data_IF_475137734727
#
_entry.id   IF_475137734727
#
_cell.length_a   1.000
_cell.length_b   1.000
_cell.length_c   1.000
_cell.angle_alpha   90.00
_cell.angle_beta   90.00
_cell.angle_gamma   90.00
#
_symmetry.space_group_name_H-M   'P 1'
#
loop_
_entity.id
_entity.type
_entity.pdbx_description
1 polymer ?
#
# COMPACT_ATOMS: atom_id res chain seq x y z
N UNK A 1 -21.44 -2.16 0.45
CA UNK A 1 -21.51 -2.95 2.09
C UNK A 1 -22.13 -4.26 2.17
N UNK A 2 -21.38 -5.45 2.67
CA UNK A 2 -22.10 -6.68 2.87
C UNK A 2 -22.65 -6.54 4.48
N UNK A 3 -22.24 -6.18 5.03
CA UNK A 3 -22.35 -6.13 6.41
C UNK A 3 -21.83 -4.79 6.93
N UNK A 4 -22.10 -4.44 8.33
CA UNK A 4 -21.14 -2.92 8.99
C UNK A 4 -21.37 -1.61 8.46
N UNK A 5 -20.76 -0.60 9.30
CA UNK A 5 -21.24 0.77 8.89
C UNK A 5 -19.98 1.13 7.67
N UNK A 6 -20.21 2.48 6.66
CA UNK A 6 -19.91 2.80 5.98
C UNK A 6 -19.36 4.58 5.73
N UNK A 7 -18.78 4.76 4.81
CA UNK A 7 -18.63 5.81 4.72
C UNK A 7 -18.15 6.57 2.77
N UNK A 8 -18.91 7.23 2.27
CA UNK A 8 -18.38 7.04 1.41
C UNK A 8 -17.21 8.05 1.09
N UNK A 9 -16.02 7.56 0.80
CA UNK A 9 -14.58 8.53 1.21
C UNK A 9 -14.39 9.37 0.06
N UNK A 10 -14.94 8.95 -1.37
CA UNK A 10 -15.20 10.16 -2.45
C UNK A 10 -15.63 10.94 -2.37
N UNK A 11 -17.12 11.10 -1.51
CA UNK A 11 -17.72 12.32 -1.43
C UNK A 11 -17.92 12.62 -0.38
N UNK A 12 -16.48 12.46 0.38
CA UNK A 12 -16.40 13.33 1.55
C UNK A 12 -15.99 14.59 1.23
N UNK A 13 -16.15 15.50 2.09
CA UNK A 13 -15.39 16.82 1.84
C UNK A 13 -13.80 16.81 2.18
N UNK A 14 -12.74 17.42 1.52
CA UNK A 14 -11.44 17.33 1.88
C UNK A 14 -11.01 17.46 3.34
N UNK A 15 -11.75 18.21 4.12
CA UNK A 15 -11.10 18.84 5.43
C UNK A 15 -11.77 17.44 6.52
N UNK A 16 -12.35 16.99 5.57
CA UNK A 16 -13.02 15.74 6.95
C UNK A 16 -12.74 14.24 6.55
N UNK A 17 -11.95 14.16 5.35
CA UNK A 17 -11.53 12.66 4.46
C UNK A 17 -10.73 12.33 5.94
N UNK A 18 -9.53 12.34 6.73
CA UNK A 18 -8.96 12.37 7.54
C UNK A 18 -10.09 11.81 8.73
N UNK A 19 -10.60 12.36 9.36
CA UNK A 19 -11.37 12.10 10.21
C UNK A 19 -12.75 10.67 9.82
N UNK A 20 -12.59 11.18 8.25
CA UNK A 20 -13.94 10.11 8.19
C UNK A 20 -13.10 8.48 8.09
N UNK A 21 -11.95 8.56 7.88
CA UNK A 21 -10.93 7.57 7.64
C UNK A 21 -10.71 6.86 9.70
N UNK A 22 -10.56 7.51 10.02
CA UNK A 22 -10.32 7.70 11.78
C UNK A 22 -11.50 6.83 12.43
N UNK A 23 -13.01 7.46 11.75
CA UNK A 23 -14.22 7.09 12.42
C UNK A 23 -14.35 5.35 12.00
N UNK A 24 -13.78 4.68 10.46
CA UNK A 24 -13.89 3.83 10.14
C UNK A 24 -12.63 2.69 10.93
N UNK A 25 -11.59 3.08 11.51
CA UNK A 25 -10.77 2.51 11.94
C UNK A 25 -10.87 3.15 13.70
N UNK A 26 -11.92 2.02 14.39
CA UNK A 26 -11.92 2.41 15.44
C UNK A 26 -10.67 1.98 16.24
N UNK A 27 -10.63 1.86 17.66
CA UNK A 27 -9.87 1.36 18.63
C UNK A 27 -10.11 -0.27 18.96
N UNK A 28 -9.60 -1.01 18.90
CA UNK A 28 -10.28 -2.91 18.59
C UNK A 28 -9.44 -3.25 19.70
N UNK A 29 -9.53 -4.74 19.46
CA UNK A 29 -8.45 -5.60 20.47
C UNK A 29 -7.51 -5.75 19.89
N UNK A 30 -6.37 -6.19 20.55
CA UNK A 30 -5.11 -6.54 20.14
C UNK A 30 -4.92 -7.13 19.49
N UNK A 31 -5.49 -8.34 18.82
CA UNK A 31 -5.41 -9.04 18.16
C UNK A 31 -6.27 -8.30 16.53
N UNK A 32 -6.83 -7.69 16.49
CA UNK A 32 -7.50 -6.87 15.27
C UNK A 32 -6.79 -6.54 14.31
N UNK A 33 -6.77 -6.56 12.95
CA UNK A 33 -6.55 -6.13 11.72
C UNK A 33 -7.02 -5.76 10.77
N UNK A 34 -7.19 -4.19 10.87
CA UNK A 34 -7.92 -3.53 9.72
C UNK A 34 -7.11 -3.76 8.77
N UNK A 35 -7.39 -3.59 7.43
CA UNK A 35 -6.76 -4.01 5.96
C UNK A 35 -7.46 -2.86 4.74
N UNK A 36 -6.31 -1.66 5.09
CA UNK A 36 -7.36 -0.71 4.43
C UNK A 36 -6.28 -0.40 3.01
N UNK A 37 -7.10 -0.21 2.20
CA UNK A 37 -7.32 -0.24 0.46
C UNK A 37 -6.95 1.48 -0.17
N UNK A 38 -5.71 2.08 -0.12
CA UNK A 38 -5.92 3.62 -0.81
C UNK A 38 -6.66 3.66 -2.36
N UNK A 39 -6.68 4.85 -2.89
CA UNK A 39 -7.15 5.31 -4.17
C UNK A 39 -5.95 5.63 -4.98
N UNK A 40 -5.43 4.35 -5.98
CA UNK A 40 -4.22 4.77 -6.69
C UNK A 40 -2.89 4.79 -5.90
N UNK A 41 -2.59 6.10 -5.50
CA UNK A 41 -1.12 6.51 -4.80
C UNK A 41 -0.83 7.75 -4.31
N UNK A 42 0.18 8.31 -3.54
CA UNK A 42 0.58 9.14 -2.89
C UNK A 42 0.97 10.45 -4.36
N UNK A 43 1.51 9.49 -5.14
CA UNK A 43 1.77 10.13 -6.48
C UNK A 43 0.70 10.14 -7.46
N UNK A 44 -0.40 9.85 -7.50
CA UNK A 44 -1.53 9.82 -8.58
C UNK A 44 -1.80 11.43 -8.80
N UNK A 45 -2.11 11.67 -10.02
CA UNK A 45 -2.18 13.26 -10.39
C UNK A 45 -3.93 14.05 -9.78
N UNK A 46 -4.61 12.63 -9.69
CA UNK A 46 -5.80 12.97 -9.72
C UNK A 46 -6.28 12.46 -7.98
N UNK A 47 -5.91 11.44 -7.46
CA UNK A 47 -6.45 11.02 -6.49
C UNK A 47 -5.35 10.62 -5.17
N UNK A 48 -4.30 11.12 -5.45
CA UNK A 48 -3.39 11.98 -4.40
C UNK A 48 -3.58 12.28 -3.08
N UNK A 49 -4.67 13.31 -2.56
CA UNK A 49 -5.59 13.96 -2.05
C UNK A 49 -5.78 12.66 -0.71
N UNK A 50 -7.02 11.69 -1.33
CA UNK A 50 -8.13 10.67 -0.81
C UNK A 50 -6.80 10.13 -0.17
N UNK A 51 -5.95 9.36 -0.80
CA UNK A 51 -4.80 8.28 -0.43
C UNK A 51 -3.57 9.03 0.62
N UNK A 52 -3.26 10.27 0.55
CA UNK A 52 -3.13 11.15 1.99
C UNK A 52 -4.20 11.29 3.32
N UNK A 53 -5.31 11.86 2.69
CA UNK A 53 -6.58 11.86 3.98
C UNK A 53 -6.63 10.06 4.90
N UNK A 54 -6.53 9.09 3.96
CA UNK A 54 -6.82 7.72 4.35
C UNK A 54 -5.08 7.18 5.51
N UNK A 55 -3.89 8.02 4.85
CA UNK A 55 -3.25 7.20 5.21
C UNK A 55 -3.08 8.45 6.66
N UNK A 56 -3.42 9.49 6.92
CA UNK A 56 -3.58 9.94 7.66
C UNK A 56 -4.55 9.90 8.94
N UNK A 57 -5.61 9.67 8.78
CA UNK A 57 -6.84 9.41 9.53
C UNK A 57 -6.82 8.32 9.57
N UNK A 58 -6.40 6.83 9.32
CA UNK A 58 -6.25 5.51 9.59
C UNK A 58 -4.53 5.14 10.37
N UNK A 59 -4.23 6.13 10.55
CA UNK A 59 -2.22 5.98 11.20
C UNK A 59 -2.24 4.44 10.81
N UNK A 60 -1.24 4.34 9.80
CA UNK A 60 -1.31 2.60 9.95
C UNK A 60 0.16 2.15 10.57
N UNK A 61 0.26 1.41 11.25
CA UNK A 61 1.39 1.00 11.46
C UNK A 61 2.35 0.52 10.65
N UNK A 62 2.05 -0.17 9.61
CA UNK A 62 2.45 -0.42 8.15
C UNK A 62 2.09 -0.43 7.28
N UNK A 63 2.59 -0.69 6.04
CA UNK A 63 2.28 -0.53 4.64
C UNK A 63 2.63 -1.67 4.15
N UNK A 64 1.73 -2.44 2.51
CA UNK A 64 2.26 -2.56 1.94
C UNK A 64 2.80 -1.69 0.15
N UNK A 65 3.66 -1.86 -0.27
CA UNK A 65 4.22 -1.21 -1.42
C UNK A 65 3.48 -2.25 -2.56
N UNK A 66 2.10 -1.91 -3.37
CA UNK A 66 1.80 -2.85 -4.62
C UNK A 66 2.24 -2.10 -5.62
N UNK A 67 3.14 -2.94 -6.82
CA UNK A 67 3.86 -2.45 -7.84
C UNK A 67 3.74 -3.37 -9.02
N UNK A 68 3.43 -2.82 -9.55
CA UNK A 68 3.29 -4.00 -11.59
C UNK A 68 4.74 -3.82 -12.04
N UNK A 69 5.65 -4.63 -12.58
CA UNK A 69 6.76 -4.71 -13.04
C UNK A 69 6.83 -4.14 -14.25
N UNK A 70 7.66 -3.35 -15.21
CA UNK A 70 7.36 -3.09 -16.16
C UNK A 70 6.67 -2.00 -16.55
N UNK A 71 5.91 -1.26 -15.86
CA UNK A 71 4.68 -0.43 -15.82
C UNK A 71 5.57 1.34 -15.85
N UNK A 72 5.46 2.30 -16.54
CA UNK A 72 6.56 3.28 -16.36
C UNK A 72 5.72 4.20 -16.07
N UNK A 73 4.59 4.02 -16.52
CA UNK A 73 3.32 5.47 -16.43
C UNK A 73 2.21 5.10 -15.88
N UNK A 74 1.66 6.46 -15.04
CA UNK A 74 -0.10 6.14 -14.37
C UNK A 74 -0.39 5.56 -15.14
N UNK A 75 -1.65 4.73 -14.98
CA UNK A 75 -2.37 4.33 -16.12
C UNK A 75 -3.55 5.15 -16.12
N UNK A 76 -3.79 5.35 -17.57
CA UNK A 76 -4.76 6.89 -17.74
C UNK A 76 -4.05 8.45 -18.06
N UNK A 77 -2.84 8.00 -17.32
CA UNK A 77 -1.67 9.38 -17.20
C UNK A 77 -0.98 9.16 -18.12
N UNK A 78 -0.62 8.80 -19.69
CA UNK A 78 1.20 9.09 -20.45
C UNK A 78 1.97 9.79 -19.83
N UNK A 79 1.48 10.72 -19.81
CA UNK A 79 2.94 12.53 -19.44
C UNK A 79 3.10 12.13 -17.69
N UNK A 80 2.50 11.10 -16.92
CA UNK A 80 2.95 11.21 -15.48
C UNK A 80 3.82 10.05 -15.81
N UNK A 81 5.09 10.26 -15.22
CA UNK A 81 6.32 9.06 -15.12
C UNK A 81 5.82 8.22 -13.52
N UNK A 82 5.60 6.70 -13.73
CA UNK A 82 5.25 6.30 -11.84
C UNK A 82 6.53 6.00 -11.32
N UNK A 83 6.75 6.52 -9.85
CA UNK A 83 7.58 6.77 -8.81
C UNK A 83 8.42 5.02 -8.70
N UNK A 84 9.80 5.31 -8.36
CA UNK A 84 10.20 3.91 -7.98
C UNK A 84 9.63 3.42 -6.69
N UNK A 85 9.73 2.36 -6.59
CA UNK A 85 9.53 1.75 -5.24
C UNK A 85 10.04 2.10 -4.22
N UNK A 86 11.22 2.78 -3.87
CA UNK A 86 12.04 3.23 -2.91
C UNK A 86 11.39 4.63 -2.83
N UNK A 87 10.98 5.67 -4.23
CA UNK A 87 10.44 6.88 -3.59
C UNK A 87 9.04 6.33 -3.08
N UNK A 88 8.31 5.81 -3.19
CA UNK A 88 7.10 5.32 -2.48
C UNK A 88 7.10 5.12 -1.22
N UNK A 89 8.21 4.24 -0.55
CA UNK A 89 8.63 3.87 0.69
C UNK A 89 9.05 5.09 1.21
N UNK A 90 9.70 6.17 0.62
CA UNK A 90 10.21 7.32 1.24
C UNK A 90 8.92 8.20 1.89
N UNK A 91 8.41 8.70 0.31
CA UNK A 91 7.15 9.48 0.84
C UNK A 91 6.01 9.31 1.63
N UNK A 92 5.72 7.98 1.57
CA UNK A 92 4.57 7.09 2.45
C UNK A 92 5.36 6.80 3.82
N UNK A 93 6.36 6.75 4.13
CA UNK A 93 6.74 6.88 5.49
C UNK A 93 7.05 8.57 6.22
N UNK A 94 7.30 9.28 5.21
CA UNK A 94 7.77 10.71 5.59
C UNK A 94 6.57 11.12 5.96
N UNK A 95 5.30 10.90 5.14
CA UNK A 95 3.85 11.89 5.43
C UNK A 95 2.82 11.07 6.47
N UNK A 96 3.08 9.66 6.32
CA UNK A 96 2.71 9.27 7.68
C UNK A 96 3.20 9.12 8.75
N UNK A 97 4.48 9.57 9.15
CA UNK A 97 4.80 9.68 10.28
C UNK A 97 4.13 10.87 11.10
N UNK A 98 4.15 11.65 10.31
CA UNK A 98 2.87 13.04 10.94
C UNK A 98 1.70 12.39 11.73
N UNK A 99 1.17 11.78 11.24
CA UNK A 99 0.12 11.12 12.46
C UNK A 99 0.32 10.14 12.98
N UNK A 100 1.33 8.74 12.59
CA UNK A 100 2.04 7.48 13.46
C UNK A 100 3.50 7.95 13.11
N UNK A 101 3.97 8.24 13.99
CA UNK A 101 5.73 7.64 14.23
C UNK A 101 6.13 6.64 13.85
N UNK A 102 5.64 5.36 14.30
CA UNK A 102 5.92 4.26 14.12
C UNK A 102 5.91 3.59 12.78
N UNK A 103 4.72 4.54 12.08
CA UNK A 103 4.80 3.72 10.47
C UNK A 103 6.10 3.11 9.90
N UNK A 104 5.77 1.62 9.39
CA UNK A 104 7.15 1.12 8.58
C UNK A 104 6.63 0.64 7.29
N UNK A 105 7.43 0.44 6.18
CA UNK A 105 6.58 -0.60 4.79
C UNK A 105 7.40 -2.01 5.63
N UNK A 106 6.32 -2.85 5.80
CA UNK A 106 6.37 -4.20 5.59
C UNK A 106 6.71 -5.33 4.33
N UNK A 107 6.76 -4.53 3.31
CA UNK A 107 6.86 -4.99 1.99
C UNK A 107 6.56 -4.85 1.02
N UNK A 108 6.90 -5.78 -0.50
CA UNK A 108 6.00 -4.87 -1.58
C UNK A 108 5.43 -6.31 -2.41
N UNK A 109 3.92 -6.10 -2.77
CA UNK A 109 3.56 -6.98 -3.02
C UNK A 109 3.61 -6.76 -5.18
N UNK A 110 3.96 -7.46 -5.46
CA UNK A 110 4.10 -8.05 -7.37
C UNK A 110 3.26 -8.10 -7.99
N UNK A 111 2.65 -7.50 -8.71
CA UNK A 111 1.57 -7.84 -9.98
C UNK A 111 2.69 -8.61 -11.32
N UNK A 112 2.84 -9.88 -10.71
CA UNK A 112 3.41 -10.46 -12.20
C UNK A 112 2.53 -11.19 -12.91
N UNK A 113 1.36 -11.14 -13.31
CA UNK A 113 0.30 -11.36 -13.83
C UNK A 113 0.79 -11.91 -15.57
N UNK A 114 1.60 -10.43 -16.19
CA UNK A 114 2.32 -11.07 -17.37
C UNK A 114 3.50 -11.79 -17.15
N UNK A 115 4.23 -12.41 -16.27
CA UNK A 115 5.31 -13.21 -16.87
C UNK A 115 5.03 -14.83 -16.41
N UNK A 116 5.88 -15.40 -16.68
CA UNK A 116 6.15 -16.58 -16.79
C UNK A 116 6.49 -16.73 -14.95
N UNK A 117 6.36 -18.27 -14.69
CA UNK A 117 6.56 -18.72 -13.20
C UNK A 117 7.80 -18.28 -12.98
N UNK A 118 9.48 -18.73 -13.96
CA UNK A 118 10.53 -18.56 -13.96
C UNK A 118 10.80 -17.06 -13.88
N UNK A 119 10.50 -16.42 -14.47
CA UNK A 119 10.14 -14.76 -14.56
C UNK A 119 9.64 -13.88 -13.84
N UNK A 120 8.90 -14.65 -12.82
CA UNK A 120 7.94 -13.93 -11.75
C UNK A 120 9.27 -14.07 -10.62
N UNK A 121 9.43 -15.01 -10.65
CA UNK A 121 10.19 -16.00 -9.40
C UNK A 121 11.66 -15.23 -8.99
N UNK A 122 12.54 -14.63 -10.74
CA UNK A 122 13.84 -13.87 -11.06
C UNK A 122 13.49 -12.34 -10.27
N UNK A 123 11.90 -11.97 -10.52
CA UNK A 123 11.94 -10.79 -10.44
C UNK A 123 11.76 -10.33 -8.77
N UNK A 124 10.65 -11.23 -7.86
CA UNK A 124 10.53 -11.12 -6.92
C UNK A 124 12.37 -11.09 -6.07
N UNK A 125 12.78 -12.24 -6.30
CA UNK A 125 14.00 -12.54 -5.72
C UNK A 125 15.16 -11.12 -5.90
N UNK A 126 15.11 -10.89 -7.04
CA UNK A 126 15.97 -9.81 -7.70
C UNK A 126 15.78 -8.38 -6.55
N UNK A 127 14.11 -8.19 -6.52
CA UNK A 127 13.62 -7.05 -6.03
C UNK A 127 13.84 -7.33 -4.35
N UNK A 128 13.38 -8.25 -3.76
CA UNK A 128 13.53 -8.64 -2.28
C UNK A 128 15.42 -8.42 -2.16
N UNK A 129 16.29 -8.57 -3.07
CA UNK A 129 17.91 -8.63 -2.72
C UNK A 129 17.75 -6.87 -2.63
N UNK A 130 17.71 -6.51 -3.76
CA UNK A 130 17.60 -4.94 -3.62
C UNK A 130 17.08 -4.02 -2.96
N UNK A 131 15.69 -4.37 -2.59
CA UNK A 131 15.20 -3.27 -1.42
C UNK A 131 15.88 -3.78 0.07
N UNK A 132 16.20 -4.86 0.37
CA UNK A 132 16.34 -5.41 1.46
C UNK A 132 14.90 -5.77 2.12
N UNK A 133 14.06 -5.89 1.60
CA UNK A 133 12.28 -5.57 2.19
C UNK A 133 11.58 -7.17 1.66
N UNK A 134 10.90 -8.00 2.25
CA UNK A 134 10.08 -8.72 1.77
C UNK A 134 9.52 -8.40 0.30
N UNK A 135 9.81 -9.29 -0.97
CA UNK A 135 8.77 -9.18 -1.62
C UNK A 135 8.08 -10.48 -2.25
N UNK A 136 7.25 -10.38 -2.28
CA UNK A 136 6.00 -11.45 -3.15
C UNK A 136 5.03 -11.06 -3.98
N UNK A 137 4.44 -11.89 -4.85
CA UNK A 137 3.32 -12.24 -5.43
C UNK A 137 2.51 -12.67 -4.93
N UNK A 138 1.37 -12.04 -4.41
CA UNK A 138 0.34 -13.30 -3.52
C UNK A 138 -0.69 -13.83 -4.14
N UNK A 139 -1.06 -13.46 -5.57
CA UNK A 139 -1.99 -14.20 -5.97
C UNK A 139 -0.87 -15.96 -6.54
N UNK A 140 0.32 -15.76 -6.93
CA UNK A 140 1.14 -17.16 -6.67
C UNK A 140 1.43 -17.72 -5.14
N UNK A 141 1.49 -17.18 -4.43
CA UNK A 141 1.49 -17.76 -2.91
C UNK A 141 3.30 -18.18 -3.07
N UNK A 142 2.80 -19.16 -1.74
CA UNK A 142 4.10 -20.16 -1.58
C UNK A 142 5.41 -19.26 -0.76
N UNK A 143 6.64 -19.58 -0.38
CA UNK A 143 7.43 -19.12 0.98
C UNK A 143 8.02 -17.83 0.64
N UNK A 144 8.09 -16.91 -0.41
CA UNK A 144 8.07 -15.30 -0.39
C UNK A 144 6.81 -14.83 0.05
N UNK A 145 5.70 -15.06 -0.47
CA UNK A 145 4.07 -14.78 0.24
C UNK A 145 4.20 -14.70 2.07
N UNK A 146 4.48 -16.15 2.08
CA UNK A 146 4.50 -16.66 3.48
C UNK A 146 5.61 -15.47 4.64
N UNK A 147 6.56 -15.68 3.96
CA UNK A 147 7.61 -14.27 4.76
C UNK A 147 7.25 -13.17 4.74
N UNK A 148 6.37 -12.29 3.73
CA UNK A 148 5.84 -11.17 3.61
C UNK A 148 4.94 -11.14 5.16
N UNK A 149 3.99 -12.01 4.79
CA UNK A 149 3.12 -12.21 5.87
C UNK A 149 3.49 -12.13 7.61
N UNK A 150 4.74 -12.99 7.42
CA UNK A 150 5.08 -12.93 8.99
C UNK A 150 5.44 -11.88 9.33
N UNK A 151 6.16 -11.34 8.43
CA UNK A 151 6.89 -9.62 8.52
C UNK A 151 5.73 -8.46 8.66
N UNK A 152 4.98 -8.76 8.14
CA UNK A 152 3.30 -7.83 9.09
C UNK A 152 2.80 -8.25 10.31
N UNK A 153 3.07 -9.37 11.08
CA UNK A 153 2.82 -10.08 12.04
C UNK A 153 3.76 -9.63 13.21
N UNK A 154 5.14 -9.18 13.02
CA UNK A 154 6.03 -9.58 14.17
C UNK A 154 6.97 -8.18 14.04
#
# INVERSE_FOLDING_TARGET
MIAGSGIPIDAVVSDFIAGAAEMLTPAAEEHHIDVIEGQGSLFHPAYASVSLGLLHGSQPDMFIVCHEPGRTHVLGYPDFRLPTIEEVILQTVALGKLTNPAIRCAGVSLNTSGYSDDQANRLVAAECERLGLPVADPLRGGPAFELLLDHCQG
#
